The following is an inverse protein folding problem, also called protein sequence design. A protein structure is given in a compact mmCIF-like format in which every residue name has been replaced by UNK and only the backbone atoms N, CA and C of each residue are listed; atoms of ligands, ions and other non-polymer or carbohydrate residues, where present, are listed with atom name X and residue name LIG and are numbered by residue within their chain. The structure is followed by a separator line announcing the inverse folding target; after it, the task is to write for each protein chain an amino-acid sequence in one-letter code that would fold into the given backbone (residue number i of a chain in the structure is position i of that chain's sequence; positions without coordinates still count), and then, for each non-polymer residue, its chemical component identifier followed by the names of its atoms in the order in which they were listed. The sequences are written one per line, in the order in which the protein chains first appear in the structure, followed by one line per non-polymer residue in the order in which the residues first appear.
data_IF_532501371496
#
_entry.id   IF_532501371496
#
_cell.length_a   1.000
_cell.length_b   1.000
_cell.length_c   1.000
_cell.angle_alpha   90.00
_cell.angle_beta   90.00
_cell.angle_gamma   90.00
#
_symmetry.space_group_name_H-M   'P 1'
#
loop_
_entity.id
_entity.type
_entity.pdbx_description
1 polymer ?
#
# COMPACT_ATOMS: atom_id res chain seq x y z
N UNK A 1 12.01 23.23 4.96
CA UNK A 1 11.84 21.78 3.96
C UNK A 1 12.81 21.41 3.03
N UNK A 2 13.18 22.10 3.07
CA UNK A 2 14.69 21.38 2.00
C UNK A 2 15.23 20.18 2.66
N UNK A 3 15.57 20.23 3.97
CA UNK A 3 16.23 19.35 4.88
C UNK A 3 15.06 17.62 4.36
N UNK A 4 13.88 17.83 4.08
CA UNK A 4 13.30 16.47 4.35
C UNK A 4 13.20 16.17 2.57
N UNK A 5 13.35 16.40 2.10
CA UNK A 5 12.43 16.22 0.22
C UNK A 5 13.66 15.29 -0.34
N UNK A 6 14.84 15.11 -0.17
CA UNK A 6 15.88 13.61 -0.12
C UNK A 6 14.88 12.56 0.54
N UNK A 7 15.10 12.66 1.86
CA UNK A 7 14.06 11.44 2.76
C UNK A 7 12.96 10.90 2.32
N UNK A 8 12.16 12.06 1.65
CA UNK A 8 10.75 11.69 1.29
C UNK A 8 10.45 10.98 -0.28
N UNK A 9 11.73 11.42 -1.09
CA UNK A 9 11.84 10.87 -2.28
C UNK A 9 12.26 9.26 -2.42
N UNK A 10 13.41 9.06 -1.58
CA UNK A 10 13.67 7.81 -0.85
C UNK A 10 12.34 6.94 -0.29
N UNK A 11 11.50 7.45 0.91
CA UNK A 11 10.28 6.81 0.82
C UNK A 11 9.28 7.03 -0.21
N UNK A 12 9.26 7.42 -0.90
CA UNK A 12 7.79 7.85 -1.79
C UNK A 12 8.32 6.61 -2.74
N UNK A 13 10.02 6.24 -3.28
CA UNK A 13 10.51 5.41 -4.02
C UNK A 13 9.64 3.48 -3.49
N UNK A 14 10.01 3.76 -2.40
CA UNK A 14 9.15 2.61 -1.78
C UNK A 14 8.30 1.78 -1.61
N UNK A 15 7.30 2.85 -1.72
CA UNK A 15 5.94 2.81 -2.00
C UNK A 15 5.25 3.24 -3.51
N UNK A 16 5.94 3.75 -4.81
CA UNK A 16 5.53 3.54 -5.78
C UNK A 16 5.90 2.09 -6.48
N UNK A 17 6.89 1.38 -6.06
CA UNK A 17 7.39 0.03 -6.74
C UNK A 17 6.40 -0.89 -6.58
N UNK A 18 5.72 -1.22 -5.25
CA UNK A 18 4.43 -2.09 -5.15
C UNK A 18 3.43 -1.34 -5.77
N UNK A 19 2.65 -0.45 -5.86
CA UNK A 19 2.01 0.59 -6.32
C UNK A 19 1.72 0.13 -8.27
N UNK A 20 3.25 0.54 -8.88
CA UNK A 20 3.19 0.16 -10.22
C UNK A 20 3.28 -1.25 -10.74
N UNK A 21 3.35 -2.49 -9.68
CA UNK A 21 3.54 -3.57 -10.14
C UNK A 21 2.27 -3.94 -10.09
N UNK A 22 0.94 -3.85 -8.87
CA UNK A 22 -0.34 -4.03 -9.44
C UNK A 22 -1.11 -3.24 -10.28
N UNK A 23 -0.60 -2.20 -10.76
CA UNK A 23 -1.30 -1.35 -11.76
C UNK A 23 -0.90 -2.20 -13.19
N UNK A 24 0.18 -2.63 -13.34
CA UNK A 24 0.87 -3.26 -14.65
C UNK A 24 -0.36 -4.43 -14.40
N UNK A 25 0.07 -5.26 -13.56
CA UNK A 25 -0.78 -6.77 -13.06
C UNK A 25 -2.30 -6.58 -13.30
N UNK A 26 -2.67 -5.27 -13.07
CA UNK A 26 -4.48 -4.90 -13.15
C UNK A 26 -4.80 -4.18 -14.46
N UNK A 27 -3.11 -3.82 -14.82
CA UNK A 27 -3.78 -3.55 -16.65
C UNK A 27 -3.78 -4.63 -17.52
N UNK A 28 -3.21 -5.83 -17.29
CA UNK A 28 -3.07 -7.29 -18.12
C UNK A 28 -4.10 -8.15 -17.83
N UNK A 29 -5.03 -7.46 -16.69
CA UNK A 29 -5.74 -8.82 -16.14
C UNK A 29 -7.24 -8.52 -16.89
N UNK A 30 -8.04 -10.13 -16.93
CA UNK A 30 -9.46 -9.62 -17.39
C UNK A 30 -10.20 -10.07 -17.21
N UNK A 31 -10.92 -9.00 -17.61
CA UNK A 31 -11.73 -7.85 -17.37
C UNK A 31 -13.67 -8.62 -17.01
N UNK A 32 -13.37 -9.84 -17.72
CA UNK A 32 -14.62 -10.96 -17.79
C UNK A 32 -14.75 -12.14 -17.11
N UNK A 33 -15.34 -12.73 -16.84
CA UNK A 33 -15.26 -14.28 -16.15
C UNK A 33 -15.31 -15.24 -17.55
N UNK A 34 -14.54 -16.33 -17.35
CA UNK A 34 -14.98 -17.42 -18.43
C UNK A 34 -16.36 -18.17 -19.03
N UNK A 35 -17.09 -17.53 -17.74
CA UNK A 35 -18.48 -18.15 -17.62
C UNK A 35 -19.53 -17.61 -17.74
N UNK A 36 -19.17 -16.26 -18.21
CA UNK A 36 -20.18 -15.16 -18.49
C UNK A 36 -21.16 -14.38 -16.81
N UNK A 37 -20.35 -15.23 -16.03
CA UNK A 37 -21.14 -14.58 -14.83
C UNK A 37 -20.28 -13.08 -14.10
N UNK A 38 -21.53 -12.46 -14.20
CA UNK A 38 -21.12 -11.02 -14.06
C UNK A 38 -19.54 -10.24 -13.32
N UNK A 39 -19.56 -8.79 -14.64
CA UNK A 39 -18.55 -7.87 -13.99
C UNK A 39 -19.00 -6.93 -12.77
N UNK A 40 -18.23 -7.05 -11.73
CA UNK A 40 -18.47 -5.97 -10.49
C UNK A 40 -17.60 -6.24 -9.33
N UNK A 41 -17.73 -5.39 -8.52
CA UNK A 41 -17.29 -5.87 -7.10
C UNK A 41 -18.44 -5.59 -5.84
N UNK A 42 -18.84 -6.91 -5.87
CA UNK A 42 -19.49 -7.40 -4.77
C UNK A 42 -21.26 -7.12 -5.47
N UNK A 43 -22.21 -8.71 -4.62
CA UNK A 43 -23.55 -9.35 -5.00
C UNK A 43 -23.78 -10.07 -5.54
N UNK A 44 -23.67 -11.07 -5.46
CA UNK A 44 -23.27 -12.72 -5.56
C UNK A 44 -22.87 -13.26 -7.03
N UNK A 45 -21.76 -12.51 -7.46
CA UNK A 45 -20.86 -13.33 -8.62
C UNK A 45 -19.54 -13.28 -8.21
N UNK A 46 -18.70 -14.00 -9.11
CA UNK A 46 -16.79 -14.13 -8.70
C UNK A 46 -16.44 -12.45 -9.08
N UNK A 47 -15.50 -12.36 -8.32
CA UNK A 47 -14.26 -11.43 -8.22
C UNK A 47 -13.92 -11.65 -10.42
N UNK A 48 -14.03 -11.05 -11.00
CA UNK A 48 -12.44 -11.09 -12.37
C UNK A 48 -11.38 -10.81 -11.42
N UNK A 49 -10.53 -11.04 -12.42
CA UNK A 49 -9.18 -10.95 -12.04
C UNK A 49 -8.73 -9.42 -12.02
N UNK A 50 -9.00 -8.58 -12.96
CA UNK A 50 -9.49 -7.05 -12.92
C UNK A 50 -9.77 -6.25 -11.70
N UNK A 51 -10.88 -7.11 -10.88
CA UNK A 51 -11.64 -6.40 -9.73
C UNK A 51 -10.51 -6.90 -8.88
N UNK A 52 -10.78 -8.16 -8.58
CA UNK A 52 -9.35 -8.92 -7.60
C UNK A 52 -8.29 -7.52 -7.32
N UNK A 53 -7.40 -7.39 -8.19
CA UNK A 53 -6.62 -6.14 -8.02
C UNK A 53 -7.16 -4.99 -7.69
N UNK A 54 -8.48 -4.57 -8.34
CA UNK A 54 -8.64 -3.37 -7.55
C UNK A 54 -9.05 -3.30 -6.45
N UNK A 55 -9.91 -4.71 -6.18
CA UNK A 55 -10.01 -4.88 -4.28
C UNK A 55 -8.69 -4.80 -3.51
N UNK A 56 -7.66 -5.73 -4.15
CA UNK A 56 -6.44 -5.44 -3.33
C UNK A 56 -6.05 -3.82 -2.87
N UNK A 57 -6.22 -3.09 -4.37
CA UNK A 57 -5.74 -1.78 -4.54
C UNK A 57 -6.42 -0.94 -3.09
N UNK A 58 -8.03 -1.02 -3.44
CA UNK A 58 -8.86 0.16 -2.10
C UNK A 58 -8.41 -0.66 -0.71
N UNK A 59 -9.08 -2.00 -0.91
CA UNK A 59 -9.15 -2.43 0.66
C UNK A 59 -7.75 -2.54 1.40
N UNK A 60 -6.65 -2.99 0.46
CA UNK A 60 -5.63 -2.99 1.16
C UNK A 60 -4.20 -2.61 1.05
N UNK A 61 -3.67 -2.05 -0.21
CA UNK A 61 -2.72 -1.25 -0.31
C UNK A 61 -3.03 0.33 0.03
N UNK A 62 -3.81 0.45 -0.73
CA UNK A 62 -4.56 2.17 -0.01
C UNK A 62 -4.34 2.53 1.51
N UNK A 63 -5.09 1.78 2.42
CA UNK A 63 -5.12 2.21 3.58
C UNK A 63 -3.78 1.39 3.94
N UNK A 64 -2.86 0.36 4.06
CA UNK A 64 -1.48 0.49 4.11
C UNK A 64 -0.60 1.44 4.18
N UNK A 65 -0.89 1.93 2.72
CA UNK A 65 0.44 2.79 2.32
C UNK A 65 0.02 4.23 3.26
N UNK A 66 -1.32 4.46 3.97
CA UNK A 66 -2.10 5.07 4.29
C UNK A 66 -0.87 5.73 5.94
N UNK A 67 -0.92 4.32 6.57
CA UNK A 67 -0.55 3.94 7.83
C UNK A 67 0.85 3.96 7.70
N UNK A 68 1.22 3.58 6.75
CA UNK A 68 2.69 3.87 6.56
C UNK A 68 3.64 4.71 6.17
N UNK A 69 3.18 5.64 5.41
CA UNK A 69 3.50 7.34 5.37
C UNK A 69 3.23 8.25 6.19
N UNK A 70 2.16 7.51 7.13
CA UNK A 70 1.97 8.38 8.04
C UNK A 70 2.82 8.17 9.17
N UNK A 71 3.12 7.19 9.64
CA UNK A 71 3.77 6.57 10.66
C UNK A 71 5.65 6.67 10.15
N UNK A 72 5.99 6.68 8.93
CA UNK A 72 7.36 7.45 7.83
C UNK A 72 7.31 8.88 8.72
N UNK A 73 6.84 9.38 8.05
CA UNK A 73 6.08 10.94 8.23
C UNK A 73 6.39 11.58 9.50
N UNK A 74 5.75 10.63 10.55
CA UNK A 74 6.29 11.15 12.01
C UNK A 74 7.35 10.91 12.47
N UNK A 75 7.57 9.94 12.20
CA UNK A 75 9.26 9.34 12.36
C UNK A 75 10.45 10.49 11.83
N UNK A 76 10.04 10.64 10.58
CA UNK A 76 11.32 11.94 9.82
C UNK A 76 10.83 13.50 10.59
N UNK A 77 9.55 13.51 11.22
CA UNK A 77 9.53 14.90 12.35
C UNK A 77 10.17 14.81 13.26
N UNK A 78 9.99 13.77 14.05
CA UNK A 78 10.36 13.50 15.40
C UNK A 78 11.85 13.49 15.63
N UNK A 79 12.68 13.54 14.67
CA UNK A 79 14.40 13.53 14.26
C UNK A 79 14.74 14.68 14.29
N UNK A 80 15.75 14.94 15.40
CA UNK A 80 16.07 15.72 15.82
C UNK A 80 17.75 15.90 15.04
N UNK A 81 18.21 15.10 14.62
CA UNK A 81 19.65 14.87 13.98
C UNK A 81 19.73 15.22 12.77
N UNK A 82 20.50 15.50 12.21
CA UNK A 82 20.69 16.26 10.30
C UNK A 82 20.60 15.23 9.69
N UNK A 83 19.46 14.94 9.20
CA UNK A 83 18.92 13.50 7.97
C UNK A 83 20.31 13.56 6.71
N UNK A 84 20.39 12.21 6.54
CA UNK A 84 20.52 11.40 5.64
C UNK A 84 19.87 10.65 5.09
N UNK A 85 19.66 11.22 3.80
CA UNK A 85 18.61 11.04 2.84
C UNK A 85 18.20 9.64 2.48
N UNK A 86 19.32 8.83 2.01
CA UNK A 86 19.08 7.47 1.97
C UNK A 86 18.67 6.85 3.14
N UNK A 87 19.76 6.96 4.38
CA UNK A 87 19.56 5.79 5.35
C UNK A 87 18.26 6.09 6.13
N UNK A 88 17.73 7.15 5.99
CA UNK A 88 16.60 7.74 7.13
C UNK A 88 15.44 7.55 6.22
N UNK A 89 15.32 7.90 5.05
CA UNK A 89 14.09 7.63 4.07
C UNK A 89 13.76 5.63 4.16
N UNK A 90 15.16 5.34 3.97
CA UNK A 90 14.36 3.92 3.51
C UNK A 90 14.50 3.32 5.49
N UNK A 91 14.90 3.50 6.30
CA UNK A 91 14.81 3.30 7.63
C UNK A 91 13.39 3.86 8.04
N UNK A 92 12.42 4.93 7.47
CA UNK A 92 11.16 5.42 8.09
C UNK A 92 10.53 4.60 6.91
N UNK A 93 10.66 4.42 5.85
CA UNK A 93 10.04 3.47 4.97
C UNK A 93 9.97 1.87 5.46
N UNK A 94 10.67 1.52 6.57
CA UNK A 94 10.87 0.07 6.87
C UNK A 94 10.00 0.23 8.48
N UNK A 95 10.01 1.23 8.99
CA UNK A 95 9.02 1.72 10.09
C UNK A 95 7.73 1.75 9.70
N UNK A 96 7.37 2.68 8.55
CA UNK A 96 5.94 2.51 8.00
C UNK A 96 5.09 0.98 7.27
N UNK A 97 6.30 0.31 6.94
CA UNK A 97 6.09 -1.47 6.25
C UNK A 97 5.43 -1.72 7.69
N UNK A 98 6.53 -1.87 8.90
CA UNK A 98 6.21 -2.56 9.75
C UNK A 98 4.91 -2.26 10.76
N UNK A 99 4.52 -1.10 10.80
CA UNK A 99 3.29 -0.33 11.20
C UNK A 99 1.74 -0.86 10.57
N UNK A 100 2.54 -0.91 9.04
CA UNK A 100 1.04 -1.37 8.19
C UNK A 100 0.90 -3.03 8.31
N UNK A 101 2.01 -3.39 8.30
CA UNK A 101 1.65 -4.99 8.31
C UNK A 101 1.24 -5.68 9.95
N UNK A 102 1.56 -4.81 10.45
CA UNK A 102 1.07 -4.91 12.10
C UNK A 102 -0.79 -4.85 11.94
N UNK A 103 -1.10 -3.12 10.91
CA UNK A 103 -2.33 -3.08 11.02
C UNK A 103 -3.25 -3.84 10.04
N UNK A 104 -2.58 -4.51 8.99
CA UNK A 104 -3.26 -5.37 7.83
C UNK A 104 -3.55 -6.76 8.61
N UNK A 105 -2.10 -7.14 9.72
CA UNK A 105 -2.39 -8.47 10.08
C UNK A 105 -3.83 -8.06 11.75
N UNK A 106 -4.11 -6.96 11.98
CA UNK A 106 -5.00 -6.55 13.02
C UNK A 106 -6.39 -6.79 12.17
N UNK A 107 -7.06 -6.58 10.93
CA UNK A 107 -7.75 -5.93 10.33
C UNK A 107 -8.17 -7.60 9.56
N UNK A 108 -7.34 -8.54 9.25
CA UNK A 108 -7.49 -9.90 8.52
C UNK A 108 -7.91 -10.30 10.07
N UNK A 109 -7.56 -10.70 11.36
CA UNK A 109 -7.72 -11.21 12.42
C UNK A 109 -9.28 -10.42 12.67
N UNK A 110 -9.12 -9.33 12.60
CA UNK A 110 -10.74 -8.77 12.75
C UNK A 110 -12.15 -9.13 12.03
N UNK A 111 -11.44 -9.33 10.80
CA UNK A 111 -12.66 -9.69 9.84
C UNK A 111 -12.65 -11.10 9.92
N UNK A 112 -11.69 -11.80 10.50
CA UNK A 112 -12.37 -13.70 10.36
C UNK A 112 -12.95 -13.62 11.96
N UNK A 113 -13.29 -12.69 12.16
CA UNK A 113 -14.10 -12.78 13.93
C UNK A 113 -15.73 -12.68 13.50
N UNK A 114 -15.83 -12.21 12.46
CA UNK A 114 -17.14 -11.93 11.76
C UNK A 114 -17.64 -12.72 11.24
#
# INVERSE_FOLDING_TARGET
MKRYAGAFGVLAAWWVVPWLIVLVLRSQAATENPDGQCSGIGFGCSLTPYDSYTFVMVFFLAPLTLVAVLSAALWLALRRRPLRPVRDGSVAALIGIGCAAVGGFVLAALGSLT
#
